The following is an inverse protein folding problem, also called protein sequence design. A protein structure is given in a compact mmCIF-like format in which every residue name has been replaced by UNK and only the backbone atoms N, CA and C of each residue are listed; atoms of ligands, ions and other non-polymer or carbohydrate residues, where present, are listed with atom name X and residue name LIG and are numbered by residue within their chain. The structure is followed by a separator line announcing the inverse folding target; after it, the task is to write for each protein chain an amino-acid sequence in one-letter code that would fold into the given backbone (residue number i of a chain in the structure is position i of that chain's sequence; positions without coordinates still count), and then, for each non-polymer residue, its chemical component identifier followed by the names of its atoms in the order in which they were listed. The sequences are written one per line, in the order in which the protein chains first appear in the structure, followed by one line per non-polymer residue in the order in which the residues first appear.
data_IF_076552787055
#
_entry.id   IF_076552787055
#
_cell.length_a   1.000
_cell.length_b   1.000
_cell.length_c   1.000
_cell.angle_alpha   90.00
_cell.angle_beta   90.00
_cell.angle_gamma   90.00
#
_symmetry.space_group_name_H-M   'P 1'
#
loop_
_entity.id
_entity.type
_entity.pdbx_description
1 polymer ?
#
# COMPACT_ATOMS: atom_id res chain seq x y z
N UNK A 1 -13.72 2.96 29.15
CA UNK A 1 -13.98 2.05 28.46
C UNK A 1 -14.01 2.98 26.71
N UNK A 2 -12.84 2.84 26.05
CA UNK A 2 -12.75 3.38 24.89
C UNK A 2 -13.23 2.92 23.55
N UNK A 3 -13.80 3.46 22.73
CA UNK A 3 -15.23 3.49 21.93
C UNK A 3 -14.74 2.24 20.73
N UNK A 4 -15.40 1.10 20.79
CA UNK A 4 -15.46 -0.10 19.93
C UNK A 4 -15.78 0.59 18.35
N UNK A 5 -16.09 2.25 18.15
CA UNK A 5 -16.35 2.68 16.71
C UNK A 5 -15.56 3.31 15.94
N UNK A 6 -14.03 3.00 16.19
CA UNK A 6 -13.15 3.58 15.02
C UNK A 6 -13.18 2.95 14.17
N UNK A 7 -14.00 1.45 13.62
CA UNK A 7 -13.61 1.50 12.25
C UNK A 7 -15.42 2.00 11.72
N UNK A 8 -15.52 3.19 11.10
CA UNK A 8 -15.81 3.56 10.77
C UNK A 8 -16.98 2.65 9.39
N UNK A 9 -17.99 2.35 9.51
CA UNK A 9 -18.70 1.52 8.61
C UNK A 9 -18.48 1.42 7.17
N UNK A 10 -17.70 2.27 6.91
CA UNK A 10 -17.42 3.00 5.21
C UNK A 10 -17.17 1.57 4.14
N UNK A 11 -16.06 0.91 4.96
CA UNK A 11 -15.23 -0.55 4.57
C UNK A 11 -15.93 -1.82 5.48
N UNK A 12 -15.81 -3.20 4.34
CA UNK A 12 -16.10 -4.19 4.94
C UNK A 12 -15.43 -4.65 5.91
N UNK A 13 -14.25 -4.80 5.52
CA UNK A 13 -12.83 -5.19 6.77
C UNK A 13 -11.86 -4.34 6.58
N UNK A 14 -10.24 -4.22 7.59
CA UNK A 14 -9.29 -3.59 7.36
C UNK A 14 -8.38 -3.65 5.96
N UNK A 15 -8.48 -5.00 5.48
CA UNK A 15 -7.82 -4.92 3.91
C UNK A 15 -8.84 -4.41 2.96
N UNK A 16 -9.92 -4.23 2.72
CA UNK A 16 -10.71 -3.20 1.71
C UNK A 16 -10.43 -1.48 2.12
N UNK A 17 -10.22 -1.44 3.48
CA UNK A 17 -10.07 -0.14 3.30
C UNK A 17 -8.15 0.53 3.21
N UNK A 18 -7.02 -0.83 3.34
CA UNK A 18 -5.51 -0.42 2.31
C UNK A 18 -6.46 -0.47 1.01
N UNK A 19 -6.56 -1.74 0.96
CA UNK A 19 -6.91 -1.81 -0.68
C UNK A 19 -7.24 -0.22 -1.78
N UNK A 20 -8.07 0.49 -0.77
CA UNK A 20 -8.71 1.64 -1.09
C UNK A 20 -7.49 2.98 -1.16
N UNK A 21 -7.18 3.00 -0.04
CA UNK A 21 -6.16 3.59 0.93
C UNK A 21 -4.98 3.91 -0.24
N UNK A 22 -4.44 2.61 -0.95
CA UNK A 22 -3.26 2.41 -1.70
C UNK A 22 -3.68 2.33 -3.29
N UNK A 23 -5.18 1.93 -4.04
CA UNK A 23 -5.26 2.60 -5.14
C UNK A 23 -5.69 4.61 -5.15
N UNK A 24 -5.94 5.30 -4.21
CA UNK A 24 -6.32 6.44 -3.89
C UNK A 24 -4.72 7.22 -4.11
N UNK A 25 -3.52 6.95 -2.84
CA UNK A 25 -3.08 7.42 -2.46
C UNK A 25 -1.68 7.28 -3.91
N UNK A 26 -1.88 6.47 -4.51
CA UNK A 26 -0.91 5.88 -5.85
C UNK A 26 -1.34 6.81 -7.39
N UNK A 27 -2.38 6.43 -7.42
CA UNK A 27 -3.43 7.61 -8.43
C UNK A 27 -2.85 8.83 -7.77
N UNK A 28 -2.67 9.35 -6.80
CA UNK A 28 -2.51 10.85 -6.37
C UNK A 28 -0.96 11.37 -6.89
N UNK A 29 -0.49 10.57 -6.60
CA UNK A 29 0.85 10.53 -6.29
C UNK A 29 1.61 10.30 -8.05
N UNK A 30 1.44 8.90 -8.49
CA UNK A 30 2.24 8.64 -9.37
C UNK A 30 1.82 9.50 -10.86
N UNK A 31 2.66 9.40 -11.68
CA UNK A 31 2.26 9.86 -13.29
C UNK A 31 2.22 9.14 -14.09
N UNK A 32 3.42 7.89 -14.32
CA UNK A 32 3.74 6.93 -14.82
C UNK A 32 4.99 5.57 -14.07
N UNK A 33 4.94 4.90 -14.59
CA UNK A 33 5.39 3.96 -13.84
C UNK A 33 5.79 2.69 -14.98
N UNK A 34 6.90 2.01 -14.41
CA UNK A 34 7.83 0.85 -15.32
C UNK A 34 7.38 -0.14 -13.84
N UNK A 35 6.94 -1.84 -14.20
CA UNK A 35 6.32 -2.54 -13.43
C UNK A 35 7.86 -3.87 -13.78
N UNK A 36 7.83 -4.34 -12.39
CA UNK A 36 8.76 -5.74 -12.73
C UNK A 36 8.31 -6.66 -13.53
N UNK A 37 9.07 -7.33 -14.06
CA UNK A 37 8.41 -8.76 -14.87
C UNK A 37 7.55 -9.66 -14.10
N UNK A 38 8.35 -9.88 -12.40
CA UNK A 38 7.85 -10.83 -11.66
C UNK A 38 5.99 -10.41 -11.59
N UNK A 39 5.84 -8.66 -11.16
CA UNK A 39 4.64 -8.42 -10.85
C UNK A 39 3.34 -8.71 -12.47
N UNK A 40 4.25 -8.16 -13.60
CA UNK A 40 3.54 -8.37 -14.79
C UNK A 40 3.01 -9.91 -15.02
N UNK A 41 3.81 -10.58 -14.64
CA UNK A 41 3.05 -12.19 -14.62
C UNK A 41 1.99 -12.90 -14.15
N UNK A 42 2.56 -12.00 -12.28
CA UNK A 42 1.38 -12.14 -11.42
C UNK A 42 0.04 -11.54 -11.79
N UNK A 43 -0.17 -10.79 -12.39
CA UNK A 43 -0.97 -10.02 -12.62
C UNK A 43 -1.99 -10.53 -14.11
N UNK A 44 -0.73 -11.14 -14.93
CA UNK A 44 -1.24 -11.91 -16.22
C UNK A 44 -2.67 -13.25 -15.18
N UNK A 45 -1.38 -13.80 -14.50
CA UNK A 45 -2.30 -14.65 -13.54
C UNK A 45 -3.75 -14.69 -13.20
N UNK A 46 -3.69 -13.18 -12.61
CA UNK A 46 -5.24 -12.89 -11.72
C UNK A 46 -5.96 -12.71 -12.81
N UNK A 47 -5.50 -11.95 -13.86
CA UNK A 47 -6.92 -11.65 -14.92
C UNK A 47 -7.07 -13.04 -15.58
N UNK A 48 -6.09 -14.45 -16.04
CA UNK A 48 -6.45 -14.88 -16.44
C UNK A 48 -7.26 -15.96 -15.54
N UNK A 49 -7.34 -15.99 -14.14
CA UNK A 49 -8.53 -16.85 -13.16
C UNK A 49 -9.70 -15.87 -13.22
N UNK A 50 -9.72 -14.46 -13.06
CA UNK A 50 -11.26 -14.02 -13.27
C UNK A 50 -11.23 -13.73 -14.21
N UNK A 51 -11.15 -14.39 -15.28
CA UNK A 51 -11.54 -14.32 -16.71
C UNK A 51 -12.48 -15.83 -17.02
N UNK A 52 -11.91 -16.75 -16.47
CA UNK A 52 -11.83 -18.09 -16.34
C UNK A 52 -13.13 -18.21 -15.67
N UNK A 53 -13.21 -17.39 -14.02
CA UNK A 53 -14.04 -17.51 -13.34
C UNK A 53 -15.80 -16.82 -14.00
N UNK A 54 -15.87 -16.63 -15.28
CA UNK A 54 -16.75 -16.10 -15.76
C UNK A 54 -17.37 -14.44 -15.54
N UNK A 55 -17.15 -14.23 -14.37
CA UNK A 55 -17.31 -12.80 -13.72
C UNK A 55 -16.82 -11.54 -15.02
N UNK A 56 -16.95 -11.90 -16.16
CA UNK A 56 -16.92 -10.61 -17.11
C UNK A 56 -18.03 -9.37 -16.63
N UNK A 57 -17.90 -8.57 -15.64
CA UNK A 57 -18.27 -7.05 -15.60
C UNK A 57 -16.98 -6.06 -14.88
N UNK A 58 -15.89 -6.76 -15.43
CA UNK A 58 -14.65 -5.93 -14.96
C UNK A 58 -13.98 -5.32 -16.04
N UNK A 59 -14.28 -3.74 -15.75
CA UNK A 59 -14.04 -2.50 -16.89
C UNK A 59 -12.78 -2.62 -16.42
N UNK A 60 -11.74 -2.98 -16.05
CA UNK A 60 -10.29 -3.09 -15.75
C UNK A 60 -9.37 -3.09 -17.48
N UNK A 61 -8.75 -1.59 -17.50
CA UNK A 61 -7.86 -1.50 -18.73
C UNK A 61 -6.44 -1.76 -18.17
N UNK A 62 -5.72 -2.63 -19.04
CA UNK A 62 -4.73 -3.19 -18.77
C UNK A 62 -3.95 -3.53 -20.25
N UNK A 63 -2.70 -2.49 -20.66
CA UNK A 63 -2.37 -3.02 -21.93
C UNK A 63 -0.57 -3.44 -21.03
N UNK A 64 -0.36 -4.23 -22.58
CA UNK A 64 0.57 -4.92 -22.22
C UNK A 64 1.77 -4.34 -23.41
N UNK A 65 3.13 -4.14 -23.40
CA UNK A 65 3.89 -4.06 -24.01
C UNK A 65 4.16 -4.92 -25.34
N UNK A 66 5.23 -4.92 -25.85
CA UNK A 66 5.64 -6.15 -27.12
C UNK A 66 6.49 -7.24 -26.10
N UNK A 67 7.23 -6.69 -25.01
CA UNK A 67 7.49 -7.66 -24.24
C UNK A 67 6.90 -8.27 -23.16
N UNK A 68 5.68 -7.96 -23.23
CA UNK A 68 4.35 -8.52 -21.90
C UNK A 68 4.37 -7.93 -20.87
N UNK A 69 5.51 -6.55 -20.75
CA UNK A 69 5.52 -5.88 -19.31
C UNK A 69 4.25 -5.11 -19.49
N UNK A 70 3.58 -4.69 -18.02
CA UNK A 70 2.35 -4.07 -17.97
C UNK A 70 3.09 -2.47 -18.44
N UNK A 71 1.87 -1.77 -18.88
CA UNK A 71 2.37 -0.48 -19.86
C UNK A 71 1.54 0.45 -19.48
N UNK A 72 -0.24 0.17 -19.13
CA UNK A 72 -1.43 0.86 -18.81
C UNK A 72 -2.03 -0.02 -17.57
N UNK A 73 -2.24 0.26 -16.28
CA UNK A 73 -2.75 -0.24 -15.23
C UNK A 73 -3.58 0.35 -14.76
N UNK A 74 -4.69 -0.53 -14.25
CA UNK A 74 -5.88 -0.04 -13.89
C UNK A 74 -5.59 0.75 -11.85
N UNK A 75 -5.79 1.55 -11.17
CA UNK A 75 -5.07 1.82 -9.68
C UNK A 75 -6.24 1.34 -8.99
N UNK A 76 -6.85 0.33 -9.18
CA UNK A 76 -8.37 -0.76 -8.38
C UNK A 76 -7.65 -1.92 -8.66
N UNK A 77 -6.82 -2.39 -9.93
CA UNK A 77 -6.47 -3.41 -9.65
C UNK A 77 -4.98 -3.41 -8.63
N UNK A 78 -4.30 -2.68 -9.03
CA UNK A 78 -3.46 -2.30 -7.96
C UNK A 78 -3.66 -2.25 -6.44
N UNK A 79 -4.59 -1.36 -5.94
CA UNK A 79 -4.74 -1.26 -4.88
C UNK A 79 -5.20 -2.44 -4.00
N UNK A 80 -5.92 -3.60 -5.34
CA UNK A 80 -6.37 -5.16 -4.81
C UNK A 80 -4.95 -5.62 -4.15
N UNK A 81 -4.23 -5.79 -5.23
CA UNK A 81 -2.96 -6.81 -5.11
C UNK A 81 -2.60 -6.32 -4.07
N UNK A 82 -1.95 -5.12 -3.95
CA UNK A 82 -1.45 -4.14 -2.20
C UNK A 82 -2.15 -5.04 -1.25
N UNK A 83 -3.16 -4.93 -0.65
CA UNK A 83 -3.92 -5.07 0.06
C UNK A 83 -4.09 -6.68 0.79
N UNK A 84 -4.17 -7.36 -0.60
CA UNK A 84 -3.66 -8.90 -0.32
C UNK A 84 -2.69 -9.15 0.06
N UNK A 85 -1.44 -9.02 -0.46
CA UNK A 85 0.22 -8.57 0.06
C UNK A 85 0.06 -8.13 1.47
N UNK A 86 -0.26 -7.25 1.75
CA UNK A 86 -0.12 -6.40 2.81
C UNK A 86 -0.94 -7.55 3.88
N UNK A 87 -2.35 -7.97 3.81
CA UNK A 87 -2.73 -8.81 4.71
C UNK A 87 -1.90 -10.11 4.58
N UNK A 88 -1.50 -10.99 3.84
CA UNK A 88 -0.30 -11.81 3.73
C UNK A 88 0.60 -11.71 4.70
N UNK A 89 1.33 -10.52 4.62
CA UNK A 89 2.53 -10.28 5.18
C UNK A 89 2.77 -10.16 6.30
N UNK A 90 1.70 -9.24 6.81
CA UNK A 90 1.22 -8.67 8.00
C UNK A 90 0.98 -9.82 8.75
N UNK A 91 0.20 -10.70 8.49
CA UNK A 91 -0.35 -12.22 8.99
C UNK A 91 0.78 -12.52 9.38
N UNK A 92 1.47 -13.20 8.54
CA UNK A 92 3.18 -14.01 8.79
C UNK A 92 3.71 -13.17 9.34
N UNK A 93 4.11 -12.00 9.69
CA UNK A 93 4.50 -10.98 10.84
C UNK A 93 4.39 -11.42 12.54
N UNK A 94 3.17 -11.95 12.06
CA UNK A 94 2.61 -11.82 13.67
C UNK A 94 1.96 -13.14 13.92
N UNK A 95 2.59 -14.11 13.19
CA UNK A 95 2.68 -15.54 13.80
C UNK A 95 1.17 -16.02 13.20
N UNK A 96 0.61 -15.46 11.93
CA UNK A 96 -0.66 -16.22 11.06
C UNK A 96 -1.87 -16.12 12.24
N UNK A 97 -1.79 -14.50 12.81
CA UNK A 97 -3.04 -14.05 13.20
C UNK A 97 -3.98 -12.99 12.19
N UNK A 98 -4.99 -13.62 12.25
CA UNK A 98 -5.86 -12.52 11.51
C UNK A 98 -5.86 -11.72 11.63
N UNK A 99 -5.64 -10.46 10.44
CA UNK A 99 -5.31 -8.99 10.16
C UNK A 99 -6.45 -8.30 11.24
N UNK A 100 -7.58 -8.49 11.45
CA UNK A 100 -8.92 -8.38 12.64
C UNK A 100 -8.14 -8.32 13.79
N UNK A 101 -7.81 -9.04 13.83
CA UNK A 101 -7.24 -9.57 15.28
C UNK A 101 -6.08 -8.22 15.42
N UNK A 102 -5.11 -8.55 14.58
CA UNK A 102 -3.82 -7.92 15.02
C UNK A 102 -4.92 -6.41 15.46
N UNK A 103 -5.25 -5.95 14.29
CA UNK A 103 -5.57 -4.82 14.48
C UNK A 103 -6.26 -4.18 15.94
N UNK A 104 -7.34 -4.82 16.60
CA UNK A 104 -8.02 -4.84 17.55
C UNK A 104 -7.24 -4.65 18.92
N UNK A 105 -5.87 -6.08 18.64
CA UNK A 105 -4.69 -5.93 19.54
C UNK A 105 -4.07 -4.59 19.67
N UNK A 106 -3.95 -3.99 18.45
CA UNK A 106 -2.77 -2.60 18.48
C UNK A 106 -3.78 -1.69 18.77
N UNK A 107 -4.58 -1.48 18.74
CA UNK A 107 -5.54 -0.09 18.97
C UNK A 107 -5.46 -0.10 20.31
N UNK A 108 -5.96 -0.87 20.87
CA UNK A 108 -6.35 -1.21 22.76
C UNK A 108 -4.89 -0.86 23.12
N UNK A 109 -3.75 -1.14 22.82
CA UNK A 109 -2.40 -1.06 23.37
C UNK A 109 -1.92 0.37 23.64
N UNK A 110 -0.42 0.26 23.71
CA UNK A 110 0.13 1.12 24.71
C UNK A 110 0.61 2.01 23.01
N UNK A 111 1.01 2.96 23.29
CA UNK A 111 1.30 3.87 21.97
C UNK A 111 2.64 3.23 21.71
N UNK A 112 3.21 2.64 22.03
CA UNK A 112 5.26 1.90 21.58
C UNK A 112 4.64 0.73 20.84
N UNK A 113 3.69 -0.06 21.68
CA UNK A 113 3.07 -1.13 20.81
C UNK A 113 2.25 -0.88 19.26
N UNK A 114 1.75 0.45 18.99
CA UNK A 114 0.76 1.18 17.78
C UNK A 114 2.23 1.69 16.78
N UNK A 115 2.86 2.14 17.69
CA UNK A 115 4.49 2.66 16.35
C UNK A 115 5.06 1.46 16.39
N UNK A 116 5.20 0.63 16.76
CA UNK A 116 5.85 -0.84 16.40
C UNK A 116 5.13 -1.14 15.12
N UNK A 117 3.50 -1.39 15.52
CA UNK A 117 2.71 -1.92 14.15
C UNK A 117 3.06 -1.14 12.64
N UNK A 118 3.20 0.49 13.17
CA UNK A 118 2.81 1.20 12.04
C UNK A 118 4.35 1.20 11.29
N UNK A 119 5.15 0.86 12.18
CA UNK A 119 6.53 0.66 11.34
C UNK A 119 6.66 -0.35 10.70
N UNK A 120 6.19 -1.58 11.51
CA UNK A 120 5.73 -2.51 10.19
C UNK A 120 4.86 -2.36 9.42
N UNK A 121 4.11 -1.70 9.29
CA UNK A 121 3.13 -1.31 8.41
C UNK A 121 4.04 -0.55 7.11
N UNK A 122 4.42 0.31 7.43
CA UNK A 122 5.29 0.96 6.21
C UNK A 122 6.28 -0.01 5.94
N UNK A 123 7.23 -0.98 6.42
CA UNK A 123 8.43 -1.93 5.95
C UNK A 123 7.24 -2.91 4.72
N UNK A 124 6.35 -3.27 5.09
CA UNK A 124 5.87 -3.66 4.39
C UNK A 124 5.18 -2.96 3.17
N UNK A 125 4.86 -2.09 3.27
CA UNK A 125 4.30 -1.14 2.02
C UNK A 125 5.58 -1.60 1.05
N UNK A 126 7.02 -0.73 1.61
CA UNK A 126 7.74 -0.31 0.72
C UNK A 126 8.26 -1.85 -0.01
N UNK A 127 8.14 -2.76 0.88
CA UNK A 127 8.43 -4.08 0.43
C UNK A 127 7.70 -4.49 -0.79
N UNK A 128 6.17 -4.02 -0.72
CA UNK A 128 5.58 -4.31 -1.57
C UNK A 128 5.56 -3.81 -2.67
N UNK A 129 5.34 -2.47 -2.67
CA UNK A 129 5.92 -1.42 -3.49
C UNK A 129 7.46 -1.31 -4.68
N UNK A 130 7.90 -2.08 -3.63
CA UNK A 130 9.88 -2.94 -4.40
C UNK A 130 9.39 -3.64 -5.50
N UNK A 131 8.70 -4.75 -5.05
CA UNK A 131 8.07 -5.80 -6.05
C UNK A 131 7.41 -5.30 -7.02
N UNK A 132 6.34 -4.52 -7.09
CA UNK A 132 5.46 -3.49 -8.05
C UNK A 132 6.63 -3.23 -9.10
N UNK A 133 7.42 -2.59 -8.46
CA UNK A 133 7.83 -1.01 -9.34
C UNK A 133 9.61 -1.70 -9.77
N UNK A 134 9.70 -0.78 -11.19
CA UNK A 134 10.86 -0.87 -11.47
C UNK A 134 11.34 0.28 -11.48
N UNK A 135 10.58 1.57 -12.16
CA UNK A 135 10.73 2.77 -12.19
C UNK A 135 9.36 3.32 -12.05
N UNK A 136 9.40 4.67 -10.76
CA UNK A 136 8.66 5.43 -10.63
C UNK A 136 8.73 6.71 -11.06
N UNK A 137 7.71 7.49 -11.89
CA UNK A 137 7.71 8.82 -12.20
C UNK A 137 6.25 9.55 -11.26
N UNK A 138 6.60 10.44 -10.43
CA UNK A 138 5.74 11.06 -9.56
C UNK A 138 6.37 12.45 -9.62
N UNK A 139 5.03 12.87 -9.33
CA UNK A 139 4.45 14.78 -9.06
C UNK A 139 5.85 15.11 -8.69
N UNK A 140 6.90 15.93 -9.09
CA UNK A 140 8.14 16.03 -8.37
C UNK A 140 7.58 17.55 -7.50
N UNK A 141 7.07 17.84 -7.20
CA UNK A 141 6.19 19.06 -6.34
C UNK A 141 6.06 18.55 -4.80
N UNK A 142 5.72 17.25 -5.18
CA UNK A 142 4.99 16.51 -3.74
C UNK A 142 6.22 15.90 -3.12
N UNK A 143 7.11 15.58 -3.83
CA UNK A 143 8.65 14.80 -3.86
C UNK A 143 9.00 15.65 -2.48
N UNK A 144 9.15 16.85 -3.65
CA UNK A 144 10.26 17.67 -3.18
C UNK A 144 9.61 18.77 -1.46
N UNK A 145 8.25 18.24 -1.43
CA UNK A 145 7.51 18.74 -0.11
C UNK A 145 8.07 17.73 0.95
N UNK A 146 8.14 16.13 0.68
CA UNK A 146 7.78 15.28 1.55
C UNK A 146 9.15 15.12 2.28
N UNK A 147 10.63 15.31 0.96
CA UNK A 147 11.46 15.30 1.55
C UNK A 147 12.23 16.19 2.16
N UNK A 148 12.03 17.70 1.76
CA UNK A 148 12.19 18.76 3.03
C UNK A 148 11.57 18.66 4.38
N UNK A 149 9.82 18.06 3.99
CA UNK A 149 9.42 17.79 5.43
C UNK A 149 9.76 16.98 6.41
N UNK A 150 10.35 15.90 6.03
CA UNK A 150 10.40 14.64 6.44
C UNK A 150 12.49 14.79 6.49
N UNK A 151 12.73 15.48 6.23
CA UNK A 151 14.61 15.39 6.25
C UNK A 151 15.23 14.09 5.64
N UNK A 152 14.63 13.51 4.37
CA UNK A 152 15.06 12.81 3.93
C UNK A 152 16.80 12.33 3.29
N UNK A 153 17.69 11.86 3.58
CA UNK A 153 19.16 12.13 3.32
C UNK A 153 19.25 11.96 1.56
N UNK A 154 19.81 13.01 0.68
CA UNK A 154 20.23 12.47 -0.35
C UNK A 154 20.64 10.93 -1.00
N UNK A 155 21.59 10.27 -0.20
CA UNK A 155 21.48 8.81 -0.62
C UNK A 155 20.46 7.81 -0.80
N UNK A 156 19.70 8.25 -0.97
CA UNK A 156 18.19 7.34 -0.90
C UNK A 156 17.16 7.33 -1.99
N UNK A 157 17.74 8.42 -2.90
CA UNK A 157 17.12 9.21 -3.91
C UNK A 157 16.77 7.88 -4.71
N UNK A 158 16.98 6.98 -5.39
CA UNK A 158 16.24 5.68 -5.97
C UNK A 158 15.23 4.92 -5.56
N UNK A 159 15.40 5.04 -4.13
CA UNK A 159 13.73 4.53 -3.42
C UNK A 159 12.57 5.22 -2.87
N UNK A 160 13.21 6.91 -3.68
CA UNK A 160 12.15 8.25 -2.63
C UNK A 160 10.80 8.00 -3.12
N UNK A 161 10.51 7.53 -4.18
CA UNK A 161 9.16 7.69 -4.85
C UNK A 161 8.36 6.48 -3.88
N UNK A 162 9.06 5.55 -3.57
CA UNK A 162 8.78 4.03 -3.19
C UNK A 162 8.39 4.30 -1.59
N UNK A 163 9.42 5.21 -1.10
CA UNK A 163 9.40 5.70 0.10
C UNK A 163 8.51 6.47 0.63
N UNK A 164 7.85 7.50 -0.52
CA UNK A 164 7.03 8.58 -0.56
C UNK A 164 5.90 8.31 -0.85
N UNK A 165 4.95 6.74 -1.18
CA UNK A 165 3.98 7.02 -1.73
C UNK A 165 3.62 5.39 -0.43
N UNK A 166 4.79 5.17 -0.11
CA UNK A 166 4.24 3.97 1.20
C UNK A 166 3.86 4.68 2.65
N UNK A 167 4.63 6.12 2.81
CA UNK A 167 4.17 6.71 3.65
C UNK A 167 2.98 7.62 3.72
N UNK A 168 2.33 7.71 2.54
CA UNK A 168 1.20 8.32 2.00
C UNK A 168 0.16 7.47 2.61
N UNK A 169 -0.22 6.10 2.13
CA UNK A 169 -0.67 5.11 2.67
C UNK A 169 -0.73 4.68 4.02
N UNK A 170 0.62 4.80 4.72
CA UNK A 170 0.86 4.44 6.05
C UNK A 170 -0.05 5.61 6.51
N UNK A 171 0.23 7.14 6.46
CA UNK A 171 -0.73 8.19 7.32
C UNK A 171 -2.20 7.75 6.87
N UNK A 172 -2.81 7.26 6.28
CA UNK A 172 -4.18 7.40 6.22
C UNK A 172 -4.63 5.67 7.02
N UNK A 173 -3.70 4.72 6.73
CA UNK A 173 -3.67 3.81 8.22
C UNK A 173 -3.83 4.45 9.85
N UNK A 174 -2.78 5.02 9.51
CA UNK A 174 -2.71 5.83 11.08
C UNK A 174 -4.11 6.87 10.94
N UNK A 175 -3.82 7.66 10.77
CA UNK A 175 -5.99 8.38 10.57
C UNK A 175 -7.12 7.33 10.89
N UNK A 176 -7.02 6.22 9.71
CA UNK A 176 -8.07 5.59 9.61
C UNK A 176 -8.02 4.40 11.40
N UNK A 177 -7.09 4.26 11.77
CA UNK A 177 -7.08 3.51 13.07
C UNK A 177 -7.33 4.22 14.64
N UNK A 178 -6.98 6.31 13.92
CA UNK A 178 -7.13 6.73 15.07
C UNK A 178 -5.55 7.16 15.63
N UNK A 179 -4.54 6.46 15.45
CA UNK A 179 -2.99 5.96 15.70
C UNK A 179 -2.78 7.80 15.35
N UNK A 180 -1.67 8.59 16.64
CA UNK A 180 -1.40 9.82 16.29
C UNK A 180 0.18 9.86 16.37
N UNK A 181 0.73 9.38 15.09
CA UNK A 181 2.11 9.20 15.14
C UNK A 181 2.78 9.87 14.14
N UNK A 182 3.50 11.25 14.05
CA UNK A 182 3.98 11.86 13.33
C UNK A 182 4.95 11.22 12.01
N UNK A 183 4.89 11.25 10.92
CA UNK A 183 5.56 10.97 9.84
C UNK A 183 7.14 10.27 10.43
N UNK A 184 7.70 11.56 10.97
CA UNK A 184 9.28 11.02 11.26
C UNK A 184 9.13 9.98 11.97
N UNK A 185 8.16 9.40 12.89
CA UNK A 185 8.56 8.57 13.53
C UNK A 185 8.84 7.43 13.27
N UNK A 186 8.33 7.22 11.99
CA UNK A 186 7.92 6.10 11.21
C UNK A 186 9.43 5.50 10.53
N UNK A 187 9.85 6.54 10.01
CA UNK A 187 11.50 6.08 9.22
C UNK A 187 12.55 6.27 9.59
N UNK A 188 12.64 5.99 10.94
CA UNK A 188 13.83 5.84 11.61
C UNK A 188 14.21 4.35 11.50
#
# INVERSE_FOLDING_TARGET
MRNNDFMKKTYNNFSDFVRVASSRELSYFLLDAKYTSNFSKQMSQLISDITKEGKVAADFVLFFNTDGEIAIFDEDLLGTYIGDRFTVEIEEKYSNKRLNYIIKSVINNSEEVQKDFIQVCYEVIVSILNEIYKEMKYKKELGEFYKKTLKLDDDSIDNLPLKIAALLIVEDICRYLGINIGLKQIIK
#
